data_IF_699248784651
#
_entry.id   IF_699248784651
#
_cell.length_a   1.000
_cell.length_b   1.000
_cell.length_c   1.000
_cell.angle_alpha   90.00
_cell.angle_beta   90.00
_cell.angle_gamma   90.00
#
_symmetry.space_group_name_H-M   'P 1'
#
loop_
_entity.id
_entity.type
_entity.pdbx_description
1 polymer ?
#
# COMPACT_ATOMS: atom_id res chain seq x y z
N UNK A 1 23.59 9.39 9.98
CA UNK A 1 22.26 9.37 9.86
C UNK A 1 21.70 8.61 8.30
N UNK A 2 21.56 7.21 8.20
CA UNK A 2 20.81 7.14 6.94
C UNK A 2 19.77 7.55 6.85
N UNK A 3 19.16 8.04 5.50
CA UNK A 3 18.09 8.60 5.28
C UNK A 3 17.01 7.29 5.75
N UNK A 4 16.18 8.03 6.58
CA UNK A 4 14.51 7.49 6.78
C UNK A 4 13.89 7.16 5.31
N UNK A 5 14.15 6.14 4.90
CA UNK A 5 13.36 5.69 3.45
C UNK A 5 12.24 5.55 4.00
N UNK A 6 11.28 6.52 3.59
CA UNK A 6 9.76 6.96 3.93
C UNK A 6 9.57 5.58 3.21
N UNK A 7 10.06 5.31 1.86
CA UNK A 7 8.91 3.79 1.05
C UNK A 7 10.65 2.70 1.26
N UNK A 8 10.04 1.76 2.11
CA UNK A 8 11.22 0.87 1.96
C UNK A 8 11.32 -0.02 0.93
N UNK A 9 10.61 -0.66 0.56
CA UNK A 9 9.74 -1.49 -0.69
C UNK A 9 8.96 -0.79 -1.51
N UNK A 10 9.73 -0.13 -2.83
CA UNK A 10 8.77 0.52 -3.78
C UNK A 10 7.98 -0.49 -5.06
N UNK A 11 8.53 -1.51 -4.86
CA UNK A 11 7.86 -2.87 -5.68
C UNK A 11 6.18 -2.62 -4.84
N UNK A 12 6.67 -3.05 -3.44
CA UNK A 12 5.49 -3.43 -2.68
C UNK A 12 4.29 -2.81 -2.37
N UNK A 13 4.71 -1.00 -2.43
CA UNK A 13 4.13 0.32 -2.34
C UNK A 13 3.24 0.42 -3.51
N UNK A 14 3.83 -0.57 -4.71
CA UNK A 14 3.12 0.00 -6.28
C UNK A 14 2.19 -1.22 -6.49
N UNK A 15 2.44 -2.05 -5.92
CA UNK A 15 1.31 -3.36 -5.78
C UNK A 15 0.06 -3.37 -4.75
N UNK A 16 0.44 -2.78 -3.54
CA UNK A 16 -0.40 -2.18 -2.98
C UNK A 16 -1.29 -1.47 -3.11
N UNK A 17 -1.25 -0.25 -3.59
CA UNK A 17 -1.55 0.86 -4.65
C UNK A 17 -2.54 0.38 -6.13
N UNK A 18 -1.88 -1.08 -6.46
CA UNK A 18 -2.49 -1.37 -7.63
C UNK A 18 -3.99 -2.10 -6.89
N UNK A 19 -3.31 -2.93 -5.64
CA UNK A 19 -4.22 -4.01 -5.49
C UNK A 19 -5.64 -3.13 -5.19
N UNK A 20 -5.49 -2.20 -4.26
CA UNK A 20 -6.36 -0.93 -3.66
C UNK A 20 -6.92 -0.52 -4.60
N UNK A 21 -6.73 0.14 -5.79
CA UNK A 21 -7.26 0.59 -6.75
C UNK A 21 -8.43 -0.39 -7.71
N UNK A 22 -8.25 -1.55 -7.61
CA UNK A 22 -8.86 -2.52 -7.93
C UNK A 22 -10.02 -3.00 -6.70
N UNK A 23 -10.45 -2.03 -5.80
CA UNK A 23 -11.44 -2.26 -5.02
C UNK A 23 -11.31 -3.16 -3.97
N UNK A 24 -10.00 -4.10 -3.68
CA UNK A 24 -9.12 -4.57 -2.38
C UNK A 24 -9.00 -3.72 -1.22
N UNK A 25 -9.49 -4.26 -0.19
CA UNK A 25 -9.35 -3.78 0.86
C UNK A 25 -8.19 -4.23 1.94
N UNK A 26 -7.47 -3.08 2.10
CA UNK A 26 -6.48 -3.08 3.12
C UNK A 26 -7.31 -3.73 4.54
N UNK A 27 -6.33 -4.38 5.41
CA UNK A 27 -7.20 -4.70 6.54
C UNK A 27 -5.77 -4.68 7.35
N UNK A 28 -5.83 -4.45 8.58
CA UNK A 28 -5.20 -4.38 9.69
C UNK A 28 -5.79 -4.44 10.99
N UNK A 29 -5.01 -5.56 11.95
CA UNK A 29 -5.42 -6.06 13.17
C UNK A 29 -5.29 -4.98 14.25
N UNK A 30 -6.26 -4.43 14.89
CA UNK A 30 -5.93 -3.77 15.90
C UNK A 30 -5.11 -3.55 17.43
N UNK A 31 -4.74 -4.71 17.33
CA UNK A 31 -4.05 -5.76 19.27
C UNK A 31 -2.91 -5.79 18.41
N UNK A 32 -2.30 -5.69 16.96
CA UNK A 32 -0.98 -5.91 16.40
C UNK A 32 -0.40 -4.87 15.80
N UNK A 33 0.92 -4.78 15.79
CA UNK A 33 1.47 -3.67 15.36
C UNK A 33 1.88 -3.37 14.12
N UNK A 34 1.88 -4.45 13.71
CA UNK A 34 2.27 -4.24 11.99
C UNK A 34 2.16 -5.41 11.26
N UNK A 35 0.42 -6.20 11.22
CA UNK A 35 0.39 -7.20 10.36
C UNK A 35 -0.41 -6.52 9.11
N UNK A 36 -0.61 -6.08 8.26
CA UNK A 36 -0.98 -5.88 7.27
C UNK A 36 -1.21 -6.45 6.29
N UNK A 37 -2.89 -6.93 5.46
CA UNK A 37 -2.94 -7.79 4.99
C UNK A 37 -4.08 -7.31 3.86
N UNK A 38 -3.63 -7.59 2.93
CA UNK A 38 -3.99 -6.63 1.30
C UNK A 38 -4.16 -8.08 0.22
N UNK A 39 -5.98 -8.48 0.03
CA UNK A 39 -6.00 -9.46 -0.83
C UNK A 39 -5.39 -11.11 -0.58
N UNK A 40 -5.54 -11.20 0.70
CA UNK A 40 -5.19 -12.28 1.39
C UNK A 40 -3.74 -12.52 1.33
N UNK A 41 -2.75 -11.51 1.27
CA UNK A 41 -1.28 -11.39 1.10
C UNK A 41 -0.91 -10.70 2.40
N UNK A 42 0.33 -10.88 3.10
CA UNK A 42 0.73 -9.66 4.02
C UNK A 42 1.47 -8.35 2.99
N UNK A 43 1.17 -7.25 3.41
CA UNK A 43 1.80 -5.90 3.55
C UNK A 43 2.48 -5.62 4.87
N UNK A 44 4.15 -5.82 4.70
CA UNK A 44 5.19 -5.07 5.69
C UNK A 44 5.33 -4.19 5.64
N UNK A 45 5.83 -3.12 4.90
CA UNK A 45 6.08 -1.80 4.74
C UNK A 45 4.87 -1.18 4.46
N UNK A 46 4.31 -1.00 3.34
CA UNK A 46 3.87 -0.10 2.44
C UNK A 46 2.37 0.32 3.51
N UNK A 47 1.80 -0.31 4.45
CA UNK A 47 1.02 0.58 5.30
C UNK A 47 1.51 1.61 5.75
N UNK A 48 2.67 1.91 6.30
CA UNK A 48 3.14 3.11 6.89
C UNK A 48 3.28 4.48 5.92
N UNK A 49 4.30 4.42 4.73
CA UNK A 49 3.82 5.58 3.67
C UNK A 49 2.41 5.42 3.33
N UNK A 50 1.58 4.48 2.80
CA UNK A 50 0.32 4.68 2.74
C UNK A 50 -0.51 5.89 3.36
N UNK A 51 -0.68 5.61 5.31
CA UNK A 51 -1.30 5.99 6.11
C UNK A 51 -0.36 7.46 5.78
N UNK A 52 0.83 7.95 5.77
CA UNK A 52 1.45 9.21 5.85
C UNK A 52 1.28 10.08 4.89
N UNK A 53 1.11 9.22 3.93
CA UNK A 53 0.60 10.16 2.42
C UNK A 53 -0.54 10.74 2.22
N UNK A 54 -1.54 10.32 3.54
CA UNK A 54 -3.05 9.74 3.35
C UNK A 54 -3.88 9.64 2.18
N UNK A 55 -3.03 8.69 1.65
CA UNK A 55 -3.23 7.81 0.43
C UNK A 55 -4.64 6.65 0.61
N UNK A 56 -4.72 6.74 1.84
CA UNK A 56 -5.75 5.62 2.53
C UNK A 56 -6.89 6.18 3.51
N UNK A 57 -8.06 6.15 3.32
CA UNK A 57 -9.01 6.07 4.78
C UNK A 57 -9.60 4.80 5.11
N UNK A 58 -9.76 5.31 6.64
CA UNK A 58 -10.65 3.97 7.30
C UNK A 58 -11.87 4.29 6.95
N UNK A 59 -12.27 2.87 6.87
CA UNK A 59 -14.42 3.05 7.09
C UNK A 59 -14.60 1.84 7.74
N UNK A 60 -16.05 1.90 8.18
CA UNK A 60 -16.48 0.70 9.44
C UNK A 60 -16.71 0.01 7.94
N UNK A 61 -16.35 -1.49 8.05
CA UNK A 61 -17.12 -2.62 7.21
C UNK A 61 -18.29 -3.24 8.01
N UNK A 62 -19.26 -2.91 7.87
CA UNK A 62 -20.48 -3.58 8.45
C UNK A 62 -20.63 -5.54 8.46
N UNK A 63 -19.98 -6.01 7.90
CA UNK A 63 -19.73 -7.09 7.43
C UNK A 63 -18.80 -8.16 7.79
N UNK A 64 -17.71 -6.48 8.94
CA UNK A 64 -16.11 -6.88 8.91
C UNK A 64 -16.50 -7.59 10.49
N UNK A 65 -15.34 -8.13 10.71
CA UNK A 65 -14.51 -8.60 12.01
C UNK A 65 -14.66 -7.67 12.85
N UNK A 66 -14.67 -7.37 14.40
CA UNK A 66 -14.58 -6.48 15.19
C UNK A 66 -13.12 -5.58 15.63
N UNK A 67 -12.51 -6.75 15.50
CA UNK A 67 -10.63 -6.64 16.16
C UNK A 67 -10.38 -6.10 14.90
N UNK A 68 -10.59 -5.39 13.59
CA UNK A 68 -10.18 -5.21 12.51
C UNK A 68 -10.28 -3.44 11.92
N UNK A 69 -9.11 -3.26 11.62
CA UNK A 69 -9.30 -1.95 10.74
C UNK A 69 -9.41 -1.91 9.25
N UNK A 70 -10.47 -1.55 8.55
CA UNK A 70 -10.21 -1.37 7.09
C UNK A 70 -10.13 -0.02 6.28
N UNK A 71 -9.42 -0.18 5.33
CA UNK A 71 -9.02 0.64 4.65
C UNK A 71 -9.00 0.54 3.36
N UNK A 72 -9.75 1.84 2.45
CA UNK A 72 -9.67 2.15 1.09
C UNK A 72 -8.82 3.23 0.67
N UNK A 73 -8.55 3.29 -0.69
CA UNK A 73 -7.78 4.43 -1.10
C UNK A 73 -9.09 5.76 -0.75
N UNK A 74 -8.04 6.91 -0.69
CA UNK A 74 -8.57 7.99 -0.50
C UNK A 74 -8.90 8.58 -1.80
N UNK A 75 -9.74 9.61 -1.81
CA UNK A 75 -10.20 10.21 -3.33
C UNK A 75 -8.07 10.85 -3.94
N UNK A 76 -7.71 11.57 -3.44
CA UNK A 76 -6.49 11.88 -3.64
C UNK A 76 -5.72 10.48 -3.95
N UNK A 77 -5.79 9.09 -2.99
CA UNK A 77 -5.18 7.85 -3.06
C UNK A 77 -5.28 7.18 -4.38
N UNK A 78 -6.54 7.75 -4.99
CA UNK A 78 -7.11 6.80 -6.47
C UNK A 78 -6.13 7.72 -7.41
N UNK A 79 -6.19 9.16 -7.41
CA UNK A 79 -5.52 9.56 -8.32
C UNK A 79 -4.40 9.66 -8.57
N UNK A 80 -3.37 9.24 -7.17
CA UNK A 80 -2.04 9.23 -6.54
C UNK A 80 -1.87 7.79 -7.96
N UNK A 81 -2.71 6.75 -7.50
CA UNK A 81 -2.57 5.20 -7.98
C UNK A 81 -2.61 5.08 -9.13
N UNK A 82 -3.41 5.73 -10.04
CA UNK A 82 -3.71 5.96 -11.50
C UNK A 82 -2.44 6.58 -11.81
N UNK A 83 -1.43 7.42 -11.88
CA UNK A 83 -0.74 7.86 -11.92
C UNK A 83 0.69 7.42 -11.69
N UNK A 84 0.78 6.60 -10.11
CA UNK A 84 1.68 5.80 -10.06
C UNK A 84 1.73 4.31 -11.08
N UNK A 85 0.41 4.08 -11.17
CA UNK A 85 0.86 2.93 -11.79
C UNK A 85 1.12 2.69 -13.03
N UNK A 86 0.40 4.14 -13.61
CA UNK A 86 0.38 4.18 -15.02
C UNK A 86 2.71 4.49 -15.04
N UNK A 87 2.84 5.70 -14.39
CA UNK A 87 4.62 5.73 -14.45
C UNK A 87 5.10 4.38 -14.46
N UNK A 88 4.91 3.50 -13.18
CA UNK A 88 5.64 2.44 -13.27
C UNK A 88 5.42 1.29 -14.37
N UNK A 89 4.23 1.10 -15.09
CA UNK A 89 3.89 0.52 -16.14
C UNK A 89 5.30 1.16 -17.62
N UNK A 90 5.78 2.34 -17.08
CA UNK A 90 6.27 2.69 -18.16
C UNK A 90 7.67 2.69 -18.10
N UNK A 91 8.20 2.39 -16.78
CA UNK A 91 9.34 2.03 -16.68
C UNK A 91 10.47 0.26 -17.42
N UNK A 92 11.07 1.02 -18.02
CA UNK A 92 11.75 -0.78 -18.32
C UNK A 92 11.88 -1.39 -17.70
N UNK A 93 12.08 -3.04 -17.90
CA UNK A 93 12.18 -4.03 -16.83
C UNK A 93 13.04 -4.27 -16.05
N UNK A 94 14.67 -3.77 -16.63
CA UNK A 94 15.52 -3.78 -15.85
C UNK A 94 15.65 -3.27 -15.03
N UNK A 95 15.04 -1.66 -14.91
CA UNK A 95 15.02 -0.87 -13.72
C UNK A 95 13.73 -1.34 -12.66
N UNK A 96 12.87 -1.90 -13.19
CA UNK A 96 12.01 -2.67 -11.75
C UNK A 96 12.84 -3.35 -10.97
N UNK A 97 13.78 -4.77 -11.59
CA UNK A 97 14.36 -5.59 -11.27
C UNK A 97 15.66 -4.74 -10.48
N UNK A 98 15.95 -3.86 -10.73
CA UNK A 98 16.98 -3.30 -9.75
C UNK A 98 16.64 -2.81 -8.74
N UNK A 99 15.04 -1.74 -8.79
CA UNK A 99 14.45 -1.59 -7.66
C UNK A 99 13.96 -2.67 -6.16
N UNK A 100 14.01 -3.92 -6.67
CA UNK A 100 13.61 -4.86 -6.40
C UNK A 100 14.76 -5.32 -5.50
N UNK A 101 15.49 -5.31 -6.27
CA UNK A 101 17.17 -5.92 -5.34
C UNK A 101 18.10 -4.78 -4.45
N UNK A 102 17.65 -3.49 -5.08
CA UNK A 102 17.97 -1.96 -4.23
C UNK A 102 17.47 -1.83 -2.97
N UNK A 103 16.18 -1.81 -2.59
CA UNK A 103 14.95 -0.97 -1.98
C UNK A 103 14.22 -0.05 -2.10
#
# INVERSE_FOLDING_TARGET
>A
MPADTIIADRAEFIDALRQLRRGRVLVRAKDTDSRCLLDGSFVYTAYQPLARYRLIDEFENPQGFPNVHYYRLSQRGREFADRACETWRRRPLLHRLAVRLTG
#
